data_IF_093122766555
#
_entry.id   IF_093122766555
#
_cell.length_a   1.000
_cell.length_b   1.000
_cell.length_c   1.000
_cell.angle_alpha   90.00
_cell.angle_beta   90.00
_cell.angle_gamma   90.00
#
_symmetry.space_group_name_H-M   'P 1'
#
loop_
_entity.id
_entity.type
_entity.pdbx_description
1 polymer ?
#
# COMPACT_ATOMS: atom_id res chain seq x y z
N UNK A 1 -6.35 -9.37 -4.77
CA UNK A 1 -5.37 -8.65 -5.66
C UNK A 1 -6.32 -8.24 -6.78
N UNK A 2 -7.21 -8.56 -7.24
CA UNK A 2 -7.88 -8.35 -8.74
C UNK A 2 -8.85 -7.84 -9.05
N UNK A 3 -9.51 -8.37 -7.44
CA UNK A 3 -11.15 -8.31 -7.07
C UNK A 3 -12.19 -7.02 -6.85
N UNK A 4 -10.91 -6.01 -6.13
CA UNK A 4 -11.36 -4.93 -5.63
C UNK A 4 -9.97 -3.91 -6.47
N UNK A 5 -10.70 -2.87 -7.46
CA UNK A 5 -9.64 -2.09 -8.22
C UNK A 5 -9.03 -0.93 -6.92
N UNK A 6 -8.23 0.04 -7.26
CA UNK A 6 -7.99 1.29 -6.72
C UNK A 6 -9.03 2.33 -6.46
N UNK A 7 -8.93 3.17 -5.30
CA UNK A 7 -10.31 3.25 -5.38
C UNK A 7 -10.23 4.63 -3.74
N UNK A 8 -11.56 4.93 -3.28
CA UNK A 8 -11.50 5.93 -1.96
C UNK A 8 -10.98 4.77 -0.95
N UNK A 9 -11.19 3.33 -0.69
CA UNK A 9 -11.16 2.19 0.53
C UNK A 9 -9.70 2.38 0.50
N UNK A 10 -9.09 2.44 -0.66
CA UNK A 10 -7.05 2.36 -0.48
C UNK A 10 -6.58 3.49 0.05
N UNK A 11 -7.31 4.27 0.25
CA UNK A 11 -6.49 5.95 1.11
C UNK A 11 -7.57 5.97 2.17
N UNK A 12 -8.52 4.76 2.48
CA UNK A 12 -9.08 4.77 4.22
C UNK A 12 -7.96 3.89 5.04
N UNK A 13 -7.78 4.43 6.41
CA UNK A 13 -7.47 3.45 7.02
C UNK A 13 -8.13 3.68 8.64
N UNK A 14 -8.81 2.85 9.03
CA UNK A 14 -9.29 2.73 10.39
C UNK A 14 -8.19 2.14 11.37
N UNK A 15 -8.49 3.58 12.37
CA UNK A 15 -7.70 2.87 13.94
C UNK A 15 -8.33 2.85 14.54
N UNK A 16 -8.24 1.57 15.71
CA UNK A 16 -9.03 1.34 16.71
C UNK A 16 -8.73 1.07 18.16
N UNK A 17 -9.17 1.73 19.07
CA UNK A 17 -8.22 1.67 20.42
C UNK A 17 -9.03 1.27 21.47
N UNK A 18 -8.33 0.15 21.98
CA UNK A 18 -8.92 -0.22 23.32
C UNK A 18 -9.05 1.06 24.64
N UNK A 19 -10.37 0.46 25.37
CA UNK A 19 -10.08 1.84 26.78
C UNK A 19 -9.12 1.58 27.45
N UNK A 20 -8.74 2.46 28.17
CA UNK A 20 -7.84 2.66 29.20
C UNK A 20 -7.86 2.04 30.73
N UNK A 21 -9.21 1.12 30.65
CA UNK A 21 -9.11 -0.28 32.00
C UNK A 21 -8.26 -1.16 31.94
N UNK A 22 -8.33 -2.15 32.80
CA UNK A 22 -7.10 -3.01 32.79
C UNK A 22 -5.86 -3.04 32.23
N UNK A 23 -5.35 -1.91 32.36
CA UNK A 23 -3.95 -1.79 32.08
C UNK A 23 -3.50 -1.55 30.82
N UNK A 24 -1.94 -2.06 30.74
CA UNK A 24 -1.35 -2.02 29.78
C UNK A 24 -0.28 -0.74 28.77
N UNK A 25 -1.25 0.64 28.67
CA UNK A 25 -0.70 1.88 28.64
C UNK A 25 -1.99 2.55 28.57
N UNK A 26 -1.69 3.69 28.04
CA UNK A 26 -2.50 4.44 27.07
C UNK A 26 -2.75 4.22 25.68
N UNK A 27 -3.70 3.61 25.03
CA UNK A 27 -3.80 2.69 23.85
C UNK A 27 -4.22 3.82 22.95
N UNK A 28 -5.17 5.02 23.02
CA UNK A 28 -5.19 6.35 22.89
C UNK A 28 -3.50 6.84 22.05
N UNK A 29 -2.66 7.21 22.92
CA UNK A 29 -1.84 7.90 22.76
C UNK A 29 -0.76 7.14 21.86
N UNK A 30 -0.90 5.57 22.04
CA UNK A 30 -0.06 4.44 20.96
C UNK A 30 -0.41 4.56 19.76
N UNK A 31 -2.00 4.56 19.74
CA UNK A 31 -2.71 4.60 18.33
C UNK A 31 -2.43 5.87 17.89
N UNK A 32 -2.51 6.92 18.31
CA UNK A 32 -2.25 8.71 17.83
C UNK A 32 -1.38 8.93 17.85
N UNK A 33 -0.30 8.01 18.33
CA UNK A 33 1.40 8.29 17.60
C UNK A 33 1.41 7.64 16.35
N UNK A 34 1.00 6.60 15.93
CA UNK A 34 1.19 5.98 14.41
C UNK A 34 -0.17 7.06 13.93
N UNK A 35 -1.13 6.81 14.03
CA UNK A 35 -2.05 7.88 12.88
C UNK A 35 -1.77 9.04 12.83
N UNK A 36 -1.16 9.72 13.60
CA UNK A 36 -0.88 11.15 12.88
C UNK A 36 0.57 11.48 13.75
N UNK A 37 1.73 10.78 13.98
CA UNK A 37 3.09 10.74 14.35
C UNK A 37 3.41 10.88 13.48
N UNK A 38 4.84 11.19 13.64
CA UNK A 38 6.19 11.65 12.21
C UNK A 38 7.37 10.40 13.59
N UNK A 39 8.23 9.91 12.29
CA UNK A 39 9.34 9.43 12.68
C UNK A 39 10.95 10.21 12.90
N UNK A 40 10.47 11.26 12.42
CA UNK A 40 11.73 12.31 12.61
C UNK A 40 11.36 13.57 12.94
N UNK A 41 10.85 13.33 14.94
CA UNK A 41 10.53 14.24 15.66
C UNK A 41 11.54 15.16 16.01
N UNK A 42 12.00 16.45 16.02
CA UNK A 42 10.80 17.71 15.60
C UNK A 42 10.61 18.05 14.30
N UNK A 43 11.49 17.40 13.42
CA UNK A 43 11.58 18.27 11.97
C UNK A 43 10.41 17.73 10.77
N UNK A 44 9.13 16.79 11.92
CA UNK A 44 8.09 15.89 11.08
C UNK A 44 7.87 16.24 9.77
N UNK A 45 8.70 15.38 9.11
CA UNK A 45 9.08 15.36 7.74
C UNK A 45 8.61 13.73 7.10
N UNK A 46 8.71 12.82 8.40
CA UNK A 46 8.44 11.57 7.43
C UNK A 46 7.20 11.06 8.66
N UNK A 47 6.16 11.65 8.35
CA UNK A 47 4.73 10.83 8.66
C UNK A 47 4.62 9.65 8.62
N UNK A 48 3.86 8.69 9.60
CA UNK A 48 3.43 7.05 9.31
C UNK A 48 2.87 7.44 8.42
N UNK A 49 1.48 8.38 8.62
CA UNK A 49 0.14 7.57 7.60
C UNK A 49 0.15 9.36 6.79
N UNK A 50 0.74 8.87 5.68
CA UNK A 50 0.53 10.31 4.76
C UNK A 50 -1.06 11.02 4.37
N UNK A 51 -0.44 11.83 4.71
CA UNK A 51 -1.95 13.18 4.66
C UNK A 51 -2.73 12.66 3.38
N UNK A 52 -2.07 12.16 2.13
CA UNK A 52 -3.62 11.71 1.43
C UNK A 52 -4.42 10.22 1.54
N UNK A 53 -3.74 9.76 3.01
CA UNK A 53 -5.23 8.90 3.49
C UNK A 53 -5.71 9.75 4.94
N UNK A 54 -6.97 9.22 4.40
CA UNK A 54 -8.21 9.49 5.51
C UNK A 54 -7.87 8.63 6.82
N UNK A 55 -7.94 9.36 7.58
CA UNK A 55 -7.94 8.26 8.98
C UNK A 55 -9.10 8.63 9.91
N UNK A 56 -9.39 7.26 10.11
CA UNK A 56 -10.68 7.56 10.99
C UNK A 56 -9.90 6.70 12.36
N UNK A 57 -11.16 7.19 13.49
CA UNK A 57 -10.37 6.70 14.68
C UNK A 57 -11.89 6.29 15.35
N UNK A 58 -11.83 5.23 15.84
CA UNK A 58 -12.92 4.51 16.53
C UNK A 58 -12.36 3.97 17.90
N UNK A 59 -12.39 4.70 18.98
CA UNK A 59 -11.66 4.70 20.57
C UNK A 59 -12.43 4.46 21.01
N UNK A 60 -12.74 3.33 21.93
CA UNK A 60 -13.49 3.01 22.89
C UNK A 60 -13.57 3.61 24.48
N UNK A 61 -14.78 4.24 24.97
CA UNK A 61 -14.67 5.00 25.40
C UNK A 61 -14.27 6.69 25.50
N UNK A 62 -13.42 6.98 24.15
CA UNK A 62 -13.61 8.14 23.67
C UNK A 62 -14.20 8.91 22.56
N UNK A 63 -14.18 8.27 21.52
CA UNK A 63 -14.98 8.20 20.43
C UNK A 63 -16.30 7.39 20.49
N UNK A 64 -16.36 6.38 20.66
CA UNK A 64 -17.48 5.62 21.07
C UNK A 64 -17.98 4.88 22.16
N UNK A 65 -19.53 4.98 22.59
CA UNK A 65 -19.24 4.31 24.26
C UNK A 65 -18.94 5.53 25.40
N UNK A 66 -18.66 6.75 24.68
CA UNK A 66 -18.27 7.53 25.91
C UNK A 66 -19.11 7.76 27.60
N UNK A 67 -20.10 7.35 27.54
CA UNK A 67 -20.93 7.15 28.22
C UNK A 67 -20.71 5.83 29.13
N UNK A 68 -20.92 5.28 28.29
CA UNK A 68 -20.85 3.71 29.39
C UNK A 68 -20.06 2.43 28.55
N UNK A 69 -18.41 2.35 28.51
CA UNK A 69 -17.68 1.78 27.27
C UNK A 69 -17.53 0.81 27.98
N UNK A 70 -17.84 -0.18 29.51
CA UNK A 70 -17.81 -1.24 30.07
C UNK A 70 -19.07 -2.23 28.70
N UNK A 71 -20.18 -1.74 27.99
CA UNK A 71 -20.43 -2.75 27.30
C UNK A 71 -20.54 -2.53 25.13
N UNK A 72 -19.70 -1.74 24.93
CA UNK A 72 -19.30 -1.63 23.65
C UNK A 72 -20.28 -1.83 22.84
N UNK A 73 -20.92 -0.82 22.89
CA UNK A 73 -22.51 -1.15 21.91
C UNK A 73 -22.47 -0.89 20.72
N UNK A 74 -21.82 1.12 20.81
CA UNK A 74 -21.71 1.81 19.47
C UNK A 74 -20.23 1.39 18.83
N UNK A 75 -19.21 1.01 19.49
CA UNK A 75 -18.19 0.75 18.59
C UNK A 75 -18.01 -0.49 17.68
N UNK A 76 -18.45 -1.57 17.83
CA UNK A 76 -18.60 -2.73 16.82
C UNK A 76 -19.40 -2.37 15.70
N UNK A 77 -20.45 -1.64 16.00
CA UNK A 77 -21.52 -1.14 15.23
C UNK A 77 -20.86 0.26 14.30
N UNK A 78 -20.31 0.81 14.37
CA UNK A 78 -19.51 1.88 13.73
C UNK A 78 -17.97 1.59 13.10
N UNK A 79 -17.60 0.31 13.47
CA UNK A 79 -16.52 -0.61 12.63
C UNK A 79 -16.98 -1.18 11.66
N UNK A 80 -18.14 -2.11 11.80
CA UNK A 80 -18.47 -2.53 10.81
C UNK A 80 -19.14 -1.85 9.62
N UNK A 81 -19.88 -0.61 10.18
CA UNK A 81 -20.54 0.39 9.22
C UNK A 81 -19.39 0.91 8.27
N UNK A 82 -17.84 1.32 9.07
CA UNK A 82 -17.01 1.63 8.08
C UNK A 82 -16.62 0.64 6.70
N UNK A 83 -16.27 -0.49 7.85
CA UNK A 83 -15.42 -1.74 6.95
C UNK A 83 -16.79 -1.90 5.28
N UNK A 84 -18.03 -2.00 5.62
CA UNK A 84 -18.89 -2.34 4.90
C UNK A 84 -19.04 -1.49 3.83
N UNK A 85 -18.68 0.10 4.28
CA UNK A 85 -19.46 1.00 3.27
C UNK A 85 -18.02 1.89 2.75
N UNK A 86 -17.29 2.51 3.55
CA UNK A 86 -16.10 2.99 2.97
C UNK A 86 -14.99 2.38 3.06
N UNK A 87 -15.07 0.69 3.27
CA UNK A 87 -13.82 0.25 3.08
C UNK A 87 -12.51 0.65 3.97
N UNK A 88 -11.39 0.05 3.84
CA UNK A 88 -10.23 0.28 4.43
C UNK A 88 -8.98 -0.56 3.51
N UNK A 89 -7.81 0.36 3.13
CA UNK A 89 -6.60 -0.40 3.19
C UNK A 89 -5.89 -1.30 4.30
N UNK A 90 -5.99 -0.70 5.21
CA UNK A 90 -6.13 -1.15 6.71
C UNK A 90 -6.76 -0.64 7.68
N UNK A 91 -7.11 -1.90 8.97
CA UNK A 91 -7.67 -1.64 9.76
C UNK A 91 -6.43 -1.95 11.22
N UNK A 92 -5.89 -0.35 11.71
CA UNK A 92 -5.22 -0.77 12.93
C UNK A 92 -6.00 -0.83 14.51
N UNK A 93 -5.73 -1.85 15.33
CA UNK A 93 -5.95 -2.35 16.50
C UNK A 93 -5.24 -2.08 17.74
N UNK A 94 -5.34 -1.04 18.41
CA UNK A 94 -4.21 -1.14 19.68
C UNK A 94 -4.66 -1.53 20.91
N UNK A 95 -4.51 -2.96 21.86
CA UNK A 95 -5.56 -2.49 23.04
C UNK A 95 -5.03 -4.33 23.39
N UNK A 96 -5.95 -4.28 24.49
CA UNK A 96 -5.81 -5.89 25.09
C UNK A 96 -6.83 -6.91 23.54
N UNK A 97 -6.17 -8.50 23.79
CA UNK A 97 -7.06 -8.93 23.15
C UNK A 97 -6.69 -10.59 23.72
N UNK A 98 -8.30 -11.22 23.43
CA UNK A 98 -8.12 -12.86 24.24
C UNK A 98 -8.11 -13.12 22.44
N UNK A 99 -8.06 -14.45 22.60
CA UNK A 99 -7.91 -15.21 21.17
C UNK A 99 -9.23 -15.32 20.13
N UNK A 100 -10.34 -14.79 20.55
CA UNK A 100 -11.38 -14.71 19.79
C UNK A 100 -12.17 -13.41 19.79
N UNK A 101 -11.85 -12.05 20.36
CA UNK A 101 -11.93 -11.11 20.26
C UNK A 101 -10.97 -9.92 21.38
N UNK A 102 -11.40 -8.60 20.55
CA UNK A 102 -10.84 -7.46 21.27
C UNK A 102 -11.56 -6.72 22.12
N UNK A 103 -10.36 -6.17 23.14
CA UNK A 103 -11.02 -5.46 24.43
C UNK A 103 -11.72 -6.70 25.44
N UNK A 104 -11.91 -6.59 26.86
CA UNK A 104 -12.71 -7.30 27.61
C UNK A 104 -14.21 -6.80 26.98
N UNK A 105 -14.76 -6.29 26.91
CA UNK A 105 -15.90 -5.14 26.50
C UNK A 105 -16.24 -6.03 24.78
N UNK A 106 -15.87 -6.80 24.32
CA UNK A 106 -16.18 -7.31 22.99
C UNK A 106 -16.21 -6.34 21.54
N UNK A 107 -15.48 -5.31 21.64
CA UNK A 107 -15.28 -4.32 20.83
C UNK A 107 -15.35 -4.71 19.16
N UNK A 108 -14.73 -5.75 19.04
CA UNK A 108 -14.44 -6.81 18.19
C UNK A 108 -14.62 -8.05 18.37
N UNK A 109 -15.47 -9.12 17.71
CA UNK A 109 -15.45 -10.41 18.11
C UNK A 109 -16.01 -10.88 16.52
N UNK A 110 -16.02 -12.61 16.55
CA UNK A 110 -16.27 -13.56 15.53
C UNK A 110 -18.18 -13.49 15.05
N UNK A 111 -18.68 -13.01 16.14
CA UNK A 111 -20.10 -12.81 15.67
C UNK A 111 -20.25 -11.54 14.72
N UNK A 112 -19.47 -10.19 14.91
CA UNK A 112 -19.22 -9.57 13.95
C UNK A 112 -18.95 -9.54 12.96
N UNK A 113 -17.79 -9.96 12.81
CA UNK A 113 -16.88 -10.25 11.65
C UNK A 113 -17.49 -11.50 10.62
N UNK A 114 -18.33 -12.03 11.51
CA UNK A 114 -19.41 -13.08 10.64
C UNK A 114 -20.31 -12.20 9.73
N UNK A 115 -20.94 -11.40 10.46
CA UNK A 115 -21.83 -10.46 9.79
C UNK A 115 -21.72 -9.38 8.98
N UNK A 116 -20.12 -9.22 8.43
CA UNK A 116 -19.61 -8.49 7.64
C UNK A 116 -19.94 -8.15 6.04
N UNK A 117 -20.01 -7.57 5.18
CA UNK A 117 -20.46 -8.02 3.95
C UNK A 117 -19.14 -6.86 3.26
N UNK A 118 -17.99 -6.27 3.56
CA UNK A 118 -17.35 -5.60 2.97
C UNK A 118 -16.28 -6.08 1.62
N UNK A 119 -16.53 -7.40 0.85
CA UNK A 119 -16.37 -7.80 -0.03
C UNK A 119 -16.46 -6.81 -1.55
N UNK A 120 -15.90 -6.62 -2.39
CA UNK A 120 -14.60 -7.43 -2.18
C UNK A 120 -13.53 -6.58 -2.02
N UNK A 121 -13.38 -5.39 -1.36
CA UNK A 121 -12.41 -4.83 -0.51
C UNK A 121 -12.03 -4.49 0.60
N UNK A 122 -11.00 -6.14 0.91
CA UNK A 122 -11.11 -6.43 2.42
C UNK A 122 -9.85 -5.53 2.71
N UNK A 123 -9.76 -5.45 3.99
CA UNK A 123 -8.61 -4.51 4.71
C UNK A 123 -7.59 -5.64 5.03
N UNK A 124 -6.07 -5.26 5.22
CA UNK A 124 -5.22 -5.49 6.28
C UNK A 124 -5.40 -5.24 7.26
N UNK A 125 -5.42 -6.04 8.88
CA UNK A 125 -5.71 -6.26 9.97
C UNK A 125 -4.23 -5.80 10.49
N UNK A 126 -4.35 -4.73 11.45
CA UNK A 126 -2.87 -4.58 11.90
C UNK A 126 -3.04 -4.83 13.53
N UNK A 127 -3.19 -5.93 14.10
CA UNK A 127 -3.41 -6.12 15.14
C UNK A 127 -2.30 -5.90 16.27
N UNK A 128 -2.20 -5.08 17.10
CA UNK A 128 -1.61 -4.26 18.18
C UNK A 128 -2.00 -5.12 19.39
N UNK A 129 -2.07 -6.08 19.33
CA UNK A 129 -2.33 -6.90 20.86
C UNK A 129 -2.15 -8.43 20.82
N UNK A 130 -2.40 -9.15 22.33
CA UNK A 130 -2.19 -10.03 22.67
C UNK A 130 -2.94 -11.40 21.65
N UNK A 131 -2.73 -12.37 22.06
CA UNK A 131 -3.10 -13.78 21.46
C UNK A 131 -3.99 -13.88 20.20
N UNK A 132 -4.43 -12.98 18.95
CA UNK A 132 -4.92 -12.54 18.30
C UNK A 132 -4.71 -13.76 16.95
N UNK A 133 -3.65 -13.81 17.22
CA UNK A 133 -2.74 -14.76 15.91
C UNK A 133 -2.74 -16.04 16.39
N UNK A 134 -3.14 -16.64 17.65
CA UNK A 134 -2.87 -18.04 18.58
C UNK A 134 -3.37 -19.07 17.76
N UNK A 135 -2.79 -19.18 16.83
CA UNK A 135 -3.61 -20.39 15.73
C UNK A 135 -3.08 -21.57 15.94
N UNK A 136 -2.55 -22.11 16.75
CA UNK A 136 -1.80 -23.33 17.46
C UNK A 136 -3.00 -24.24 18.07
N UNK A 137 -4.15 -23.02 18.66
CA UNK A 137 -5.13 -23.70 19.68
C UNK A 137 -5.70 -24.73 18.87
N UNK A 138 -6.16 -25.52 18.95
CA UNK A 138 -7.12 -26.73 18.43
C UNK A 138 -8.41 -26.68 18.81
N UNK A 139 -8.53 -26.11 19.92
CA UNK A 139 -10.13 -26.05 20.86
C UNK A 139 -10.59 -24.40 20.60
N UNK A 140 -9.57 -23.52 19.91
CA UNK A 140 -10.40 -22.10 19.54
C UNK A 140 -9.60 -21.57 18.40
N UNK A 141 -10.64 -21.40 17.49
CA UNK A 141 -9.78 -20.61 15.96
C UNK A 141 -9.59 -18.93 16.63
N UNK A 142 -8.14 -18.74 16.43
CA UNK A 142 -7.90 -17.37 16.66
C UNK A 142 -8.68 -16.57 15.69
N UNK A 143 -8.86 -14.96 16.01
CA UNK A 143 -9.13 -14.08 15.42
C UNK A 143 -8.85 -13.87 14.46
N UNK A 144 -7.41 -13.34 14.66
CA UNK A 144 -7.02 -13.32 13.01
C UNK A 144 -6.81 -14.29 11.89
N UNK A 145 -7.06 -15.54 12.53
CA UNK A 145 -6.99 -16.74 11.92
C UNK A 145 -8.95 -17.01 10.97
N UNK A 146 -9.86 -16.22 12.05
CA UNK A 146 -11.22 -16.17 11.85
C UNK A 146 -11.78 -15.47 10.44
N UNK A 147 -11.17 -14.33 10.80
CA UNK A 147 -11.12 -13.05 9.64
C UNK A 147 -10.75 -13.11 8.55
N UNK A 148 -9.43 -14.14 8.30
CA UNK A 148 -8.70 -14.53 6.86
C UNK A 148 -9.32 -15.10 6.13
N UNK A 149 -10.03 -15.96 6.81
CA UNK A 149 -11.25 -17.70 6.58
C UNK A 149 -12.29 -17.40 5.70
N UNK A 150 -13.26 -16.39 6.19
CA UNK A 150 -14.34 -15.99 5.25
C UNK A 150 -14.09 -15.74 4.14
N UNK A 151 -15.48 -16.63 3.49
CA UNK A 151 -15.63 -16.26 1.94
C UNK A 151 -15.84 -15.05 1.66
N UNK A 152 -15.07 -13.88 0.32
CA UNK A 152 -15.57 -12.56 0.07
C UNK A 152 -16.26 -11.64 1.13
N UNK A 153 -15.59 -12.23 2.72
CA UNK A 153 -15.79 -10.57 3.86
C UNK A 153 -14.68 -10.93 4.61
N UNK A 154 -14.74 -10.03 5.83
CA UNK A 154 -13.65 -10.01 6.46
C UNK A 154 -12.55 -9.48 6.54
N UNK A 155 -10.90 -10.12 5.92
CA UNK A 155 -9.90 -9.17 5.84
C UNK A 155 -9.31 -10.42 4.53
N UNK A 156 -8.38 -9.69 4.09
CA UNK A 156 -6.93 -10.55 3.19
C UNK A 156 -5.91 -10.80 3.69
N UNK A 157 -5.59 -10.24 4.81
CA UNK A 157 -4.56 -10.58 5.38
C UNK A 157 -4.97 -10.22 7.09
N UNK A 158 -3.83 -10.90 8.54
CA UNK A 158 -3.93 -10.39 9.56
C UNK A 158 -2.25 -10.21 10.15
N UNK A 159 -1.93 -9.25 10.43
CA UNK A 159 -0.77 -9.11 11.16
C UNK A 159 -1.05 -9.30 12.96
N UNK A 160 -0.72 -10.33 13.31
CA UNK A 160 -1.23 -10.70 14.86
C UNK A 160 -0.09 -11.49 15.22
N UNK A 161 -0.24 -11.44 16.79
CA UNK A 161 0.77 -12.10 17.55
C UNK A 161 0.04 -13.26 17.76
N UNK A 162 0.48 -14.57 18.06
CA UNK A 162 0.62 -16.01 18.93
C UNK A 162 1.16 -15.89 19.96
N UNK A 163 1.01 -14.60 21.13
CA UNK A 163 1.37 -14.82 22.17
C UNK A 163 1.22 -13.34 23.07
N UNK A 164 2.19 -13.50 24.41
CA UNK A 164 1.52 -11.75 24.80
C UNK A 164 3.26 -11.04 24.69
N UNK A 165 2.74 -9.88 24.65
CA UNK A 165 3.24 -8.94 23.84
C UNK A 165 3.15 -7.48 25.04
N UNK A 166 4.62 -6.72 25.29
CA UNK A 166 4.13 -5.30 25.54
C UNK A 166 3.91 -4.34 24.88
N UNK A 167 2.96 -3.13 24.88
CA UNK A 167 2.53 -2.25 23.80
C UNK A 167 3.64 -1.65 23.24
N UNK A 168 4.74 -0.98 24.24
CA UNK A 168 5.90 -0.34 23.67
C UNK A 168 6.69 -0.98 22.70
N UNK A 169 6.17 -2.61 22.69
CA UNK A 169 7.34 -3.37 21.51
C UNK A 169 6.27 -3.33 20.05
N UNK A 170 4.79 -3.34 20.64
CA UNK A 170 3.91 -3.60 19.45
C UNK A 170 3.72 -1.98 18.50
N UNK A 171 3.71 -0.91 19.61
CA UNK A 171 4.26 0.51 18.56
C UNK A 171 5.21 0.70 17.62
N UNK A 172 6.16 0.04 18.20
CA UNK A 172 7.30 0.19 17.53
C UNK A 172 7.52 -0.35 16.18
N UNK A 173 6.94 -1.55 16.38
CA UNK A 173 6.65 -2.65 15.03
C UNK A 173 5.54 -1.99 14.45
N UNK A 174 4.86 -1.52 14.75
CA UNK A 174 3.19 -0.50 13.91
C UNK A 174 4.26 0.38 12.71
N UNK A 175 4.73 1.30 13.70
CA UNK A 175 5.40 2.28 12.99
C UNK A 175 6.47 1.80 12.07
N UNK A 176 7.05 1.22 12.75
CA UNK A 176 8.13 -0.20 11.66
C UNK A 176 7.23 -0.71 10.25
N UNK A 177 6.15 -1.07 10.32
CA UNK A 177 5.27 -1.58 9.38
C UNK A 177 4.26 -0.08 8.57
N UNK A 178 4.32 0.89 8.75
CA UNK A 178 4.00 2.27 8.13
C UNK A 178 4.71 2.72 7.44
N UNK A 179 6.42 2.70 7.78
CA UNK A 179 7.35 3.28 7.16
C UNK A 179 7.89 2.43 5.93
N UNK A 180 7.50 0.97 6.25
CA UNK A 180 7.82 0.27 4.92
C UNK A 180 6.84 0.48 3.69
N UNK A 181 5.52 0.35 4.25
CA UNK A 181 4.30 0.57 3.15
C UNK A 181 4.74 2.07 2.52
N UNK A 182 4.59 3.12 3.15
CA UNK A 182 4.24 4.62 3.02
C UNK A 182 5.79 5.56 2.74
N UNK A 183 6.68 4.79 3.31
CA UNK A 183 7.66 6.09 3.15
C UNK A 183 8.75 4.51 1.95
N UNK A 184 9.40 3.61 2.56
CA UNK A 184 10.17 2.93 1.71
C UNK A 184 9.27 2.08 0.61
N UNK A 185 8.23 2.68 0.50
CA UNK A 185 7.28 2.19 -0.56
C UNK A 185 7.22 0.38 -0.83
N UNK A 186 7.42 -0.26 0.23
CA UNK A 186 7.13 -2.03 0.11
C UNK A 186 5.94 -2.18 -0.51
N UNK A 187 5.31 -2.51 -1.30
CA UNK A 187 3.95 -2.99 -1.80
C UNK A 187 4.02 -4.55 -1.58
N UNK A 188 4.83 -5.28 -0.90
CA UNK A 188 4.31 -6.60 -0.90
C UNK A 188 4.57 -6.75 0.48
N UNK A 189 2.96 -7.07 0.71
CA UNK A 189 3.04 -7.60 2.72
C UNK A 189 4.06 -7.73 3.80
N UNK A 190 4.69 -9.40 2.67
CA UNK A 190 5.47 -10.08 3.41
C UNK A 190 6.94 -9.69 3.72
N UNK A 191 7.22 -8.32 2.39
CA UNK A 191 8.60 -7.97 2.75
C UNK A 191 8.26 -6.68 4.15
N UNK A 192 7.05 -5.93 3.76
CA UNK A 192 6.78 -5.05 4.86
C UNK A 192 6.84 -5.57 6.19
N UNK A 193 6.30 -6.27 6.45
CA UNK A 193 6.35 -7.29 7.19
C UNK A 193 7.82 -7.60 8.05
N UNK A 194 8.79 -7.65 7.44
CA UNK A 194 10.10 -8.39 7.20
C UNK A 194 10.85 -7.38 7.96
N UNK A 195 10.59 -5.93 7.24
CA UNK A 195 11.32 -4.56 7.75
C UNK A 195 10.59 -4.15 8.91
N UNK A 196 9.11 -3.94 9.59
CA UNK A 196 8.59 -3.98 10.47
C UNK A 196 9.62 -4.86 11.81
N UNK A 197 9.52 -5.76 11.57
CA UNK A 197 10.17 -7.15 12.52
C UNK A 197 12.29 -6.68 12.37
N UNK A 198 13.06 -6.28 11.62
CA UNK A 198 13.83 -5.18 11.63
C UNK A 198 14.52 -3.85 12.33
N UNK A 199 13.08 -3.06 11.97
CA UNK A 199 12.77 -1.95 12.83
C UNK A 199 12.89 -1.87 14.19
N UNK A 200 12.17 -2.99 14.84
CA UNK A 200 11.60 -3.05 15.80
C UNK A 200 12.94 -3.65 16.41
N UNK A 201 14.06 -4.13 16.39
CA UNK A 201 14.94 -4.51 16.46
C UNK A 201 16.37 -3.12 16.48
N UNK A 202 16.36 -2.46 15.22
CA UNK A 202 16.97 -1.41 15.04
C UNK A 202 16.64 -0.39 16.49
N UNK A 203 15.49 -0.56 16.22
CA UNK A 203 14.89 0.40 17.59
C UNK A 203 15.82 0.34 19.51
N UNK A 204 14.88 -1.30 19.17
CA UNK A 204 14.94 -1.91 20.54
C UNK A 204 16.28 -2.66 21.01
N UNK A 205 16.53 -3.18 20.31
CA UNK A 205 17.84 -4.12 20.58
C UNK A 205 17.40 -5.35 20.94
N UNK A 206 17.69 -6.16 22.31
CA UNK A 206 17.13 -7.71 22.43
C UNK A 206 16.15 -7.18 23.60
N UNK A 207 15.43 -5.99 23.29
CA UNK A 207 14.29 -5.89 24.29
C UNK A 207 12.84 -6.36 23.87
N UNK A 208 12.58 -6.54 23.10
CA UNK A 208 11.47 -7.07 22.65
C UNK A 208 11.66 -8.60 21.67
N UNK A 209 12.23 -9.03 21.59
CA UNK A 209 12.90 -10.60 20.84
C UNK A 209 11.38 -11.70 21.02
N UNK A 210 10.63 -11.18 21.72
CA UNK A 210 9.13 -11.96 22.25
C UNK A 210 8.21 -11.77 20.84
N UNK A 211 8.30 -10.05 20.85
CA UNK A 211 7.70 -9.57 19.95
C UNK A 211 8.07 -10.00 18.54
N UNK A 212 9.13 -9.71 18.15
CA UNK A 212 10.38 -10.52 16.74
C UNK A 212 9.16 -11.82 16.63
N UNK A 213 8.99 -12.89 17.03
CA UNK A 213 8.96 -14.10 17.27
C UNK A 213 7.68 -14.52 17.15
N UNK A 214 7.28 -14.08 18.25
CA UNK A 214 5.44 -13.71 18.73
C UNK A 214 5.06 -13.58 17.16
N UNK A 215 5.12 -12.43 16.52
CA UNK A 215 4.28 -11.57 15.27
C UNK A 215 4.50 -12.78 14.04
N UNK A 216 3.04 -12.82 13.43
CA UNK A 216 2.50 -14.00 12.34
C UNK A 216 2.10 -12.58 11.03
N UNK A 217 2.10 -13.22 9.98
CA UNK A 217 1.11 -13.16 8.85
C UNK A 217 0.38 -14.16 8.56
N UNK A 218 -1.06 -13.93 8.73
CA UNK A 218 -1.73 -14.82 8.21
C UNK A 218 -2.28 -14.06 7.27
N UNK A 219 -2.52 -15.15 6.26
CA UNK A 219 -2.71 -14.30 4.34
C UNK A 219 -1.84 -14.73 3.54
N UNK A 220 -1.90 -13.86 2.78
CA UNK A 220 -1.18 -14.28 1.37
C UNK A 220 0.29 -13.24 1.50
N UNK A 221 1.55 -13.56 2.00
CA UNK A 221 3.15 -13.02 2.45
C UNK A 221 3.59 -12.40 0.63
N UNK A 222 2.86 -12.61 -0.27
CA UNK A 222 3.28 -12.30 -1.92
C UNK A 222 2.00 -11.13 -1.95
N UNK A 223 1.26 -10.66 -1.58
CA UNK A 223 0.34 -9.82 -1.53
C UNK A 223 0.30 -8.17 -1.62
N UNK A 224 0.15 -7.94 -2.87
CA UNK A 224 0.22 -6.48 -3.45
C UNK A 224 -0.56 -5.63 -3.04
N UNK A 225 0.10 -4.93 -2.23
CA UNK A 225 -1.16 -3.61 -1.43
C UNK A 225 -1.32 -2.32 -2.26
N UNK A 226 -2.02 -2.05 -2.26
CA UNK A 226 -2.78 -0.92 -2.80
C UNK A 226 -2.80 0.31 -1.95
N UNK A 227 -1.26 0.48 -2.17
CA UNK A 227 -1.29 1.79 -1.64
C UNK A 227 -0.80 2.82 -2.33
N UNK A 228 -1.28 4.23 -2.10
CA UNK A 228 -1.02 5.26 -2.87
C UNK A 228 -0.03 4.86 -3.95
N UNK A 229 1.59 4.93 -3.69
CA UNK A 229 2.89 4.35 -4.77
C UNK A 229 2.14 3.46 -5.49
N UNK A 230 1.53 2.34 -5.27
CA UNK A 230 0.83 1.15 -6.59
C UNK A 230 -0.87 2.44 -7.10
N UNK A 231 -1.31 2.92 -6.39
CA UNK A 231 -2.79 3.14 -7.01
C UNK A 231 -2.39 5.11 -7.90
N UNK A 232 -1.39 5.76 -7.41
CA UNK A 232 -1.28 6.69 -8.61
C UNK A 232 -0.08 5.76 -9.34
N UNK A 233 0.53 4.92 -9.55
CA UNK A 233 1.13 4.36 -10.08
C UNK A 233 0.19 3.59 -11.14
N UNK A 234 -0.74 3.54 -11.25
CA UNK A 234 -1.94 3.56 -12.20
C UNK A 234 -1.95 4.98 -12.77
N UNK A 235 -1.12 4.33 -14.51
CA UNK A 235 -1.01 5.60 -15.24
C UNK A 235 -2.46 6.44 -15.95
N UNK A 236 -2.60 7.78 -14.71
CA UNK A 236 -3.90 8.48 -14.81
C UNK A 236 -3.30 9.96 -14.70
N UNK A 237 -2.15 10.49 -15.63
CA UNK A 237 -2.33 11.91 -16.14
C UNK A 237 -1.60 11.31 -17.27
N UNK A 238 -1.93 12.47 -18.63
CA UNK A 238 -1.32 12.39 -19.75
C UNK A 238 0.13 12.20 -19.71
N UNK A 239 1.13 11.53 -19.65
CA UNK A 239 2.31 11.36 -19.53
C UNK A 239 3.32 12.25 -20.32
N UNK A 240 2.61 12.40 -21.50
CA UNK A 240 2.82 13.01 -22.79
C UNK A 240 2.15 14.41 -23.45
N UNK A 241 2.50 15.38 -23.40
CA UNK A 241 1.77 16.23 -23.68
C UNK A 241 2.08 16.76 -25.54
N UNK A 242 3.43 16.15 -25.56
CA UNK A 242 3.59 15.67 -27.42
C UNK A 242 4.19 13.91 -27.88
N UNK A 243 3.75 13.79 -28.82
CA UNK A 243 4.38 12.04 -29.07
C UNK A 243 4.63 12.99 -30.86
N UNK A 244 5.40 13.38 -31.75
CA UNK A 244 5.78 13.30 -32.93
C UNK A 244 6.85 12.85 -33.79
N UNK A 245 6.59 11.84 -34.91
CA UNK A 245 7.80 11.69 -35.79
C UNK A 245 7.32 12.54 -36.90
N UNK A 246 8.34 13.23 -37.22
CA UNK A 246 8.52 14.18 -38.28
C UNK A 246 9.28 14.04 -39.59
N UNK A 247 9.29 14.70 -40.66
CA UNK A 247 10.07 14.73 -41.76
C UNK A 247 11.37 16.05 -41.45
N UNK A 248 12.53 15.02 -41.84
CA UNK A 248 13.89 15.86 -41.68
C UNK A 248 14.99 15.20 -42.29
N UNK A 249 15.65 16.12 -43.01
CA UNK A 249 16.48 15.99 -44.39
C UNK A 249 17.19 14.85 -43.89
N UNK A 250 17.22 13.44 -45.00
CA UNK A 250 17.77 12.17 -44.47
C UNK A 250 17.64 11.75 -42.95
N UNK A 251 16.58 12.35 -42.37
CA UNK A 251 16.59 11.70 -40.89
C UNK A 251 14.93 11.56 -40.62
N UNK A 252 14.41 10.82 -39.55
CA UNK A 252 13.35 11.55 -38.89
C UNK A 252 13.30 12.02 -37.80
N UNK A 253 13.06 13.09 -37.72
CA UNK A 253 13.02 13.76 -36.41
C UNK A 253 11.65 13.57 -35.37
N UNK A 254 12.41 13.01 -34.18
CA UNK A 254 12.02 11.92 -32.99
C UNK A 254 11.31 12.87 -31.96
N UNK A 255 10.29 13.36 -31.85
CA UNK A 255 9.94 15.00 -30.02
C UNK A 255 8.72 13.96 -29.53
N UNK A 256 9.11 13.92 -27.97
CA UNK A 256 7.91 13.95 -27.06
C UNK A 256 8.37 14.50 -26.57
N UNK A 257 7.29 15.10 -25.38
CA UNK A 257 7.50 15.89 -24.13
C UNK A 257 6.37 15.69 -23.04
N UNK A 258 6.53 15.47 -21.93
CA UNK A 258 6.53 14.66 -20.94
C UNK A 258 6.06 15.90 -20.04
N UNK A 259 4.69 15.80 -19.81
CA UNK A 259 3.92 16.47 -18.78
C UNK A 259 4.03 16.68 -17.59
N UNK A 260 4.61 14.88 -16.85
CA UNK A 260 4.88 14.45 -15.53
C UNK A 260 5.75 13.11 -16.35
N UNK A 261 7.02 13.32 -15.17
CA UNK A 261 8.14 12.19 -15.41
C UNK A 261 7.84 11.91 -13.55
N UNK A 262 7.07 11.87 -12.59
CA UNK A 262 6.66 11.10 -11.33
C UNK A 262 7.02 9.27 -11.80
N UNK A 263 7.79 8.90 -11.06
CA UNK A 263 7.73 7.57 -11.66
C UNK A 263 8.32 6.89 -12.95
N UNK A 264 9.01 7.59 -14.02
CA UNK A 264 9.46 7.58 -14.96
C UNK A 264 11.32 7.22 -14.32
N UNK A 265 11.78 6.36 -15.40
CA UNK A 265 13.46 5.76 -15.39
C UNK A 265 13.57 6.41 -16.50
N UNK A 266 12.81 6.14 -17.62
CA UNK A 266 13.89 6.16 -19.28
C UNK A 266 13.03 5.99 -20.12
N UNK A 267 13.04 6.49 -21.19
CA UNK A 267 12.46 6.07 -22.67
C UNK A 267 13.65 5.18 -23.61
N UNK A 268 13.28 4.84 -24.68
CA UNK A 268 13.55 4.00 -25.81
C UNK A 268 12.55 4.23 -26.63
N UNK A 269 13.06 4.63 -27.96
CA UNK A 269 12.44 4.91 -28.89
C UNK A 269 12.66 3.18 -30.22
N UNK A 270 11.95 3.19 -30.62
CA UNK A 270 11.43 1.71 -31.56
C UNK A 270 10.82 2.04 -32.53
N UNK A 271 11.27 1.76 -34.10
CA UNK A 271 10.82 1.47 -35.27
C UNK A 271 10.59 0.45 -36.05
N UNK A 272 9.65 0.60 -37.21
CA UNK A 272 9.54 -0.47 -38.04
C UNK A 272 9.53 -0.03 -39.29
N UNK A 273 9.41 -0.58 -41.05
CA UNK A 273 9.10 -0.10 -41.98
C UNK A 273 7.82 -0.23 -42.22
N UNK A 274 6.85 0.78 -42.68
CA UNK A 274 5.82 0.45 -43.10
C UNK A 274 5.04 -0.76 -44.24
N UNK A 275 4.31 -1.86 -43.53
CA UNK A 275 4.19 -3.05 -44.03
C UNK A 275 4.89 -4.17 -43.81
N UNK A 276 5.32 -3.77 -43.44
CA UNK A 276 6.69 -4.65 -42.70
C UNK A 276 5.84 -5.64 -41.37
N UNK A 277 5.70 -7.25 -41.42
CA UNK A 277 5.54 -7.98 -40.26
C UNK A 277 6.89 -8.09 -39.21
N UNK A 278 8.36 -7.57 -39.50
CA UNK A 278 8.84 -7.87 -38.98
C UNK A 278 8.85 -7.40 -37.24
N UNK A 279 9.39 -7.28 -36.29
CA UNK A 279 9.50 -6.80 -34.84
C UNK A 279 10.41 -5.24 -34.84
N UNK A 280 9.21 -4.32 -34.05
CA UNK A 280 10.19 -3.40 -34.17
C UNK A 280 11.37 -3.54 -33.65
N UNK A 281 12.17 -2.36 -34.14
CA UNK A 281 14.26 -2.18 -33.97
C UNK A 281 13.90 -0.85 -32.87
N UNK A 282 15.13 -1.05 -32.49
CA UNK A 282 15.39 -0.02 -31.47
C UNK A 282 16.22 1.16 -32.17
N UNK A 283 16.00 1.97 -31.83
CA UNK A 283 16.38 2.97 -32.59
C UNK A 283 17.49 3.99 -31.39
N UNK A 284 17.27 3.78 -30.18
CA UNK A 284 18.48 4.33 -29.42
C UNK A 284 18.93 2.74 -29.20
N UNK A 285 20.31 3.23 -29.45
CA UNK A 285 21.52 2.21 -28.66
C UNK A 285 21.17 1.88 -26.66
N UNK A 286 21.20 2.92 -26.51
CA UNK A 286 20.81 3.27 -24.74
C UNK A 286 19.59 3.70 -24.78
N UNK A 287 18.97 3.38 -23.09
CA UNK A 287 17.56 4.45 -22.98
C UNK A 287 18.35 5.74 -22.41
N UNK A 288 17.12 6.57 -22.96
CA UNK A 288 17.15 8.28 -22.37
C UNK A 288 16.67 8.32 -21.32
N UNK A 289 17.19 8.36 -20.21
CA UNK A 289 17.17 8.74 -19.01
C UNK A 289 16.05 9.68 -18.43
N UNK A 290 15.06 10.01 -18.15
CA UNK A 290 13.79 11.01 -17.72
C UNK A 290 14.72 11.67 -16.49
N UNK A 291 14.41 13.21 -16.61
CA UNK A 291 15.04 14.12 -15.95
C UNK A 291 14.36 14.32 -14.68
N UNK A 292 12.99 13.41 -14.78
CA UNK A 292 12.64 13.64 -12.98
C UNK A 292 11.74 15.03 -13.37
N UNK A 293 11.70 16.55 -14.00
CA UNK A 293 10.54 17.46 -14.18
C UNK A 293 10.48 17.43 -15.67
N UNK A 294 8.92 18.01 -15.97
CA UNK A 294 8.15 17.88 -17.60
C UNK A 294 9.63 18.30 -18.40
N UNK A 295 9.53 17.48 -19.55
CA UNK A 295 10.49 17.87 -20.66
C UNK A 295 10.27 17.81 -21.61
N UNK A 296 11.21 18.06 -22.94
CA UNK A 296 10.79 18.10 -24.43
C UNK A 296 12.56 17.52 -24.63
N UNK A 297 12.27 16.23 -25.11
CA UNK A 297 13.09 15.09 -25.55
C UNK A 297 13.16 15.40 -27.36
N UNK A 298 14.26 14.71 -27.55
CA UNK A 298 14.20 15.17 -29.08
C UNK A 298 15.50 14.20 -29.77
N UNK A 299 15.34 13.48 -30.72
CA UNK A 299 16.28 12.70 -31.71
C UNK A 299 16.34 12.34 -32.88
N UNK A 300 17.10 12.23 -33.38
CA UNK A 300 17.55 11.50 -35.39
C UNK A 300 17.57 10.55 -35.19
N UNK A 301 16.33 9.77 -36.15
CA UNK A 301 16.78 8.66 -36.93
C UNK A 301 17.70 8.88 -37.83
N UNK A 302 18.85 8.45 -37.89
CA UNK A 302 19.93 8.92 -39.35
C UNK A 302 19.37 7.92 -39.71
N UNK A 303 19.57 6.30 -39.43
CA UNK A 303 19.50 4.93 -40.61
C UNK A 303 18.50 4.69 -41.40
N UNK A 304 17.62 5.50 -41.72
CA UNK A 304 16.55 5.77 -42.52
C UNK A 304 16.92 5.29 -43.53
N UNK A 305 16.15 4.64 -44.89
CA UNK A 305 16.00 4.63 -46.52
C UNK A 305 15.38 5.55 -46.93
N UNK A 306 15.92 6.21 -48.07
CA UNK A 306 15.36 7.37 -48.93
C UNK A 306 13.68 6.85 -49.83
N UNK A 307 12.86 7.74 -49.56
CA UNK A 307 11.51 6.92 -50.06
C UNK A 307 10.55 5.86 -49.22
N UNK A 308 11.46 5.31 -48.05
CA UNK A 308 10.57 4.76 -47.41
C UNK A 308 10.08 5.22 -45.87
N UNK A 309 9.23 4.97 -45.67
CA UNK A 309 8.11 5.15 -44.50
C UNK A 309 8.12 4.11 -43.25
N UNK A 310 8.03 4.66 -42.12
CA UNK A 310 8.84 4.52 -40.61
C UNK A 310 8.06 4.33 -39.40
N UNK A 311 6.97 3.62 -39.02
CA UNK A 311 6.12 3.83 -37.93
C UNK A 311 7.22 3.58 -36.65
N UNK A 312 6.85 4.37 -35.82
CA UNK A 312 7.76 4.83 -34.48
C UNK A 312 6.85 4.55 -33.20
N UNK A 313 7.67 4.25 -32.25
CA UNK A 313 6.86 3.73 -30.84
C UNK A 313 8.18 4.48 -29.89
N UNK A 314 7.62 4.82 -28.92
CA UNK A 314 8.39 5.43 -27.62
C UNK A 314 7.69 4.25 -26.30
N UNK A 315 8.58 3.53 -25.87
CA UNK A 315 8.82 2.76 -24.42
C UNK A 315 9.01 3.50 -23.75
N UNK A 316 8.51 3.68 -22.80
CA UNK A 316 8.68 4.44 -21.30
C UNK A 316 8.43 3.46 -20.28
N UNK A 317 9.56 3.67 -19.40
CA UNK A 317 10.06 2.43 -18.43
C UNK A 317 9.96 3.08 -17.29
N UNK A 318 9.10 2.44 -16.15
CA UNK A 318 9.05 2.67 -14.75
C UNK A 318 9.74 2.62 -13.80
N UNK A 319 10.12 3.40 -12.91
CA UNK A 319 11.01 3.54 -11.72
C UNK A 319 10.60 2.01 -10.98
N UNK A 320 9.33 1.35 -11.46
CA UNK A 320 8.75 0.42 -10.61
C UNK A 320 9.07 -1.10 -11.55
N UNK A 321 9.31 -0.96 -12.56
CA UNK A 321 10.11 -1.70 -13.38
C UNK A 321 8.73 -2.16 -14.35
N UNK A 322 7.56 -1.49 -14.24
CA UNK A 322 6.36 -1.72 -15.42
C UNK A 322 7.15 -0.43 -16.25
N UNK A 323 6.30 -0.91 -17.63
CA UNK A 323 6.46 -0.49 -19.23
C UNK A 323 5.26 -0.13 -20.09
N UNK A 324 5.35 1.29 -20.70
CA UNK A 324 3.97 1.43 -21.43
C UNK A 324 4.53 2.07 -22.75
N UNK A 325 3.61 2.07 -23.89
CA UNK A 325 4.09 2.01 -25.23
C UNK A 325 3.03 2.96 -25.87
N UNK A 326 3.79 3.96 -26.43
CA UNK A 326 3.37 5.48 -27.50
C UNK A 326 3.23 5.45 -28.90
N UNK A 327 2.62 5.55 -29.47
CA UNK A 327 2.98 5.76 -31.16
C UNK A 327 2.98 7.53 -31.18
N UNK A 328 4.27 7.40 -31.82
CA UNK A 328 5.24 8.67 -32.19
C UNK A 328 4.94 9.25 -33.66
N UNK A 329 3.71 7.77 -34.23
CA UNK A 329 3.58 8.15 -35.72
C UNK A 329 4.53 7.63 -36.76
N UNK A 330 4.09 8.13 -38.00
CA UNK A 330 4.33 7.68 -39.66
C UNK A 330 5.13 8.68 -39.93
N UNK A 331 6.78 8.64 -40.42
CA UNK A 331 7.46 9.59 -41.33
C UNK A 331 8.35 8.98 -41.99
N UNK A 332 8.58 9.53 -42.71
CA UNK A 332 9.86 9.49 -43.66
C UNK A 332 10.55 10.53 -44.01
N UNK A 333 11.90 9.68 -44.17
CA UNK A 333 13.10 10.84 -44.65
C UNK A 333 12.75 12.36 -45.55
#
# INVERSE_FOLDING_TARGET
ETGCPCGLWSYQTIFVADDLEGGGGNFYDLSDRVADGYDDPPTNTLKYVPETYQVEKIYLGLTCDEDNPAIADECPTQLATSMNITGALFVSYVGHAAKTYWAQEHLWDQVDVAALTNGPCLPIMLTMACYDGFFQDPAQVAMGEYQVRLPQHGAVASWSSTGVGLASGHDILERGMMLALFHERISRLGAAAVYAKNYLWQESGDRYLDVIETYILLGDAALQLKTESVCQNTPTAVVFSRLQAAPAPAAVHLIWETADEQGLAAFEVWRRPVGSRAPFQAVTPLPLFARGVPSLYQRFDRDVEPGASYAYRLRAIHLDGSETWHDLGVAAP
#
